data_IF_151946442734
#
_entry.id   IF_151946442734
#
_cell.length_a   1.000
_cell.length_b   1.000
_cell.length_c   1.000
_cell.angle_alpha   90.00
_cell.angle_beta   90.00
_cell.angle_gamma   90.00
#
_symmetry.space_group_name_H-M   'P 1'
#
loop_
_entity.id
_entity.type
_entity.pdbx_description
1 polymer ?
#
# COMPACT_ATOMS: atom_id res chain seq x y z
N UNK A 1 21.99 9.61 23.81
CA UNK A 1 22.15 10.75 22.62
C UNK A 1 20.71 10.89 21.87
N UNK A 2 20.16 12.28 22.42
CA UNK A 2 18.47 12.15 21.79
C UNK A 2 18.50 12.82 20.66
N UNK A 3 18.64 12.02 19.59
CA UNK A 3 18.36 12.36 18.39
C UNK A 3 17.18 13.55 18.16
N UNK A 4 17.56 14.64 17.99
CA UNK A 4 16.42 15.73 17.58
C UNK A 4 15.75 15.58 16.06
N UNK A 5 15.44 14.88 16.07
CA UNK A 5 14.13 14.75 14.62
C UNK A 5 13.88 16.29 14.62
N UNK A 6 14.09 16.71 13.46
CA UNK A 6 13.54 17.56 13.09
C UNK A 6 11.62 18.00 12.34
N UNK A 7 10.56 17.48 13.37
CA UNK A 7 9.19 18.07 13.31
C UNK A 7 9.18 19.02 12.76
N UNK A 8 9.10 19.16 11.36
CA UNK A 8 8.95 20.31 10.72
C UNK A 8 7.27 20.29 10.62
N UNK A 9 6.74 20.99 11.31
CA UNK A 9 5.00 21.43 11.28
C UNK A 9 4.98 21.80 10.06
N UNK A 10 4.68 21.47 9.18
CA UNK A 10 4.30 21.85 7.99
C UNK A 10 2.42 21.98 8.58
N UNK A 11 1.58 23.36 8.73
CA UNK A 11 0.21 23.31 8.88
C UNK A 11 -0.50 22.60 7.26
N UNK A 12 -0.39 21.45 7.39
CA UNK A 12 -1.11 20.76 6.14
C UNK A 12 -1.62 19.75 6.68
N UNK A 13 -3.35 19.67 6.80
CA UNK A 13 -4.02 18.65 7.47
C UNK A 13 -3.80 17.08 7.07
N UNK A 14 -2.51 16.46 7.47
CA UNK A 14 -2.32 15.18 7.17
C UNK A 14 -2.64 14.66 8.57
N UNK A 15 -4.25 14.23 8.55
CA UNK A 15 -4.88 13.31 9.70
C UNK A 15 -3.90 12.16 9.72
N UNK A 16 -3.59 11.38 8.42
CA UNK A 16 -2.99 9.80 8.07
C UNK A 16 -2.04 9.20 8.16
N UNK A 17 -0.57 10.53 8.37
CA UNK A 17 0.81 10.46 8.21
C UNK A 17 1.74 11.11 9.23
N UNK A 18 2.67 11.05 9.51
CA UNK A 18 3.65 11.96 10.63
C UNK A 18 4.93 11.79 10.13
N UNK A 19 6.04 12.55 10.21
CA UNK A 19 6.99 11.91 9.97
C UNK A 19 7.71 12.95 8.70
N UNK A 20 8.99 12.46 8.25
CA UNK A 20 9.58 13.22 7.28
C UNK A 20 9.45 11.34 6.31
N UNK A 21 8.84 11.84 4.82
CA UNK A 21 8.95 11.05 4.04
C UNK A 21 10.61 10.56 3.60
N UNK A 22 10.65 9.38 3.53
CA UNK A 22 12.43 8.83 2.91
C UNK A 22 12.17 9.97 1.45
N UNK A 23 10.89 9.05 0.31
CA UNK A 23 10.82 9.34 -0.76
C UNK A 23 10.34 10.80 -1.17
N UNK A 24 9.64 11.17 -0.59
CA UNK A 24 9.34 12.79 -1.41
C UNK A 24 10.56 13.37 -1.06
N UNK A 25 11.56 13.42 -0.10
CA UNK A 25 12.59 13.87 -0.18
C UNK A 25 13.51 14.12 -1.39
N UNK A 26 13.53 12.64 -1.69
CA UNK A 26 14.43 12.92 -3.12
C UNK A 26 14.26 13.82 -4.19
N UNK A 27 12.42 13.50 -4.69
CA UNK A 27 12.31 14.08 -5.62
C UNK A 27 12.15 15.69 -6.18
N UNK A 28 12.95 15.82 -6.71
CA UNK A 28 13.63 17.68 -7.02
C UNK A 28 12.66 18.09 -8.24
N UNK A 29 12.18 17.39 -8.97
CA UNK A 29 11.22 18.43 -10.22
C UNK A 29 10.27 17.57 -10.12
N UNK A 30 8.75 17.58 -9.62
CA UNK A 30 7.52 17.02 -9.78
C UNK A 30 6.72 18.07 -10.63
N UNK A 31 6.08 18.15 -11.41
CA UNK A 31 5.21 18.28 -11.95
C UNK A 31 3.68 18.56 -10.93
N UNK A 32 3.35 20.01 -11.51
CA UNK A 32 1.83 20.69 -10.46
C UNK A 32 0.94 20.46 -11.26
N UNK A 33 0.04 20.16 -10.83
CA UNK A 33 -1.14 20.47 -11.57
C UNK A 33 -2.41 21.50 -10.64
N UNK A 34 -3.30 21.90 -11.67
CA UNK A 34 -4.14 23.41 -11.21
C UNK A 34 -4.94 23.22 -10.32
N UNK A 35 -5.80 24.05 -9.47
CA UNK A 35 -6.94 23.57 -8.76
C UNK A 35 -7.77 23.62 -9.33
N UNK A 36 -9.35 23.53 -9.26
CA UNK A 36 -10.93 23.46 -9.87
C UNK A 36 -11.16 24.57 -9.65
N UNK A 37 -11.26 25.48 -10.04
CA UNK A 37 -11.94 26.97 -10.14
C UNK A 37 -13.32 27.02 -11.39
N UNK A 38 -13.93 26.45 -11.98
CA UNK A 38 -15.05 26.42 -12.36
C UNK A 38 -15.98 25.33 -12.24
N UNK A 39 -17.04 25.31 -12.51
CA UNK A 39 -17.87 24.29 -12.72
C UNK A 39 -17.96 23.31 -13.73
N UNK A 40 -17.49 21.69 -13.53
CA UNK A 40 -16.73 20.98 -14.83
C UNK A 40 -17.93 19.69 -14.88
N UNK A 41 -18.41 18.88 -15.68
CA UNK A 41 -18.96 17.59 -16.09
C UNK A 41 -17.98 16.43 -16.81
N UNK A 42 -18.24 15.24 -15.90
CA UNK A 42 -17.06 14.09 -16.90
C UNK A 42 -18.07 12.72 -16.67
N UNK A 43 -17.62 11.98 -17.34
CA UNK A 43 -17.97 10.54 -17.01
C UNK A 43 -17.68 10.41 -16.06
N UNK A 44 -16.36 9.91 -15.47
CA UNK A 44 -15.94 9.02 -14.33
C UNK A 44 -15.25 10.46 -13.48
N UNK A 45 -15.61 10.85 -12.55
CA UNK A 45 -14.47 11.39 -11.07
C UNK A 45 -14.44 10.19 -10.25
N UNK A 46 -12.64 10.46 -10.02
CA UNK A 46 -12.00 10.16 -9.54
C UNK A 46 -11.22 10.38 -7.87
N UNK A 47 -11.70 10.31 -7.14
CA UNK A 47 -11.32 11.33 -5.96
C UNK A 47 -10.35 10.59 -4.90
N UNK A 48 -9.06 11.54 -4.84
CA UNK A 48 -7.70 10.96 -4.27
C UNK A 48 -6.85 10.65 -5.31
N UNK A 49 -5.64 11.56 -5.11
CA UNK A 49 -4.61 10.92 -6.28
C UNK A 49 -3.23 10.93 -5.82
N UNK A 50 -3.72 9.93 -5.32
CA UNK A 50 -2.57 8.44 -4.22
C UNK A 50 -2.15 7.84 -5.49
N UNK A 51 -1.39 6.44 -4.95
CA UNK A 51 -1.19 4.98 -6.24
C UNK A 51 -2.20 4.91 -6.40
N UNK A 52 -3.47 4.36 -5.69
CA UNK A 52 -4.97 4.33 -5.97
C UNK A 52 -5.64 4.81 -7.33
N UNK A 53 -5.70 5.47 -6.67
CA UNK A 53 -6.70 6.84 -7.88
C UNK A 53 -5.40 7.54 -8.86
N UNK A 54 -4.24 7.17 -8.94
CA UNK A 54 -3.25 7.72 -9.87
C UNK A 54 -3.55 6.28 -11.00
N UNK A 55 -3.03 5.35 -10.37
CA UNK A 55 -3.00 3.83 -11.37
C UNK A 55 -4.71 3.60 -12.24
N UNK A 56 -5.55 4.05 -11.73
CA UNK A 56 -6.65 3.71 -11.76
C UNK A 56 -7.35 4.61 -12.77
N UNK A 57 -6.52 5.93 -13.12
CA UNK A 57 -6.97 6.79 -14.06
C UNK A 57 -5.95 6.47 -14.79
N UNK A 58 -4.87 5.79 -14.96
CA UNK A 58 -4.52 5.70 -15.71
C UNK A 58 -4.99 4.64 -16.94
N UNK A 59 -5.37 3.79 -16.22
CA UNK A 59 -5.79 2.81 -16.77
C UNK A 59 -7.21 2.94 -17.64
N UNK A 60 -8.34 4.35 -16.56
CA UNK A 60 -9.15 4.66 -17.36
C UNK A 60 -9.46 5.49 -18.31
N UNK A 61 -8.60 6.25 -18.42
CA UNK A 61 -8.49 7.74 -19.13
C UNK A 61 -8.12 7.16 -20.25
N UNK A 62 -7.58 5.81 -20.80
CA UNK A 62 -7.41 5.73 -22.11
C UNK A 62 -8.84 5.30 -22.98
N UNK A 63 -9.68 5.44 -22.45
CA UNK A 63 -11.13 5.27 -22.97
C UNK A 63 -12.55 5.76 -22.41
N UNK A 64 -12.34 6.57 -21.21
CA UNK A 64 -13.76 7.13 -21.04
C UNK A 64 -13.01 8.68 -20.28
N UNK A 65 -13.82 9.93 -20.59
CA UNK A 65 -13.95 10.89 -19.55
C UNK A 65 -13.49 10.98 -18.38
N UNK A 66 -12.30 11.09 -17.76
CA UNK A 66 -11.96 10.65 -16.29
C UNK A 66 -11.92 12.67 -15.72
N UNK A 67 -11.97 12.57 -14.93
CA UNK A 67 -11.41 13.95 -13.74
C UNK A 67 -10.38 13.00 -12.59
N UNK A 68 -9.59 13.63 -12.15
CA UNK A 68 -9.00 13.26 -11.50
C UNK A 68 -8.52 14.27 -10.37
N UNK A 69 -9.01 14.11 -8.91
CA UNK A 69 -8.99 15.04 -7.82
C UNK A 69 -8.12 14.89 -6.61
N UNK A 70 -7.33 15.46 -6.08
CA UNK A 70 -6.59 15.39 -4.77
C UNK A 70 -6.84 16.22 -3.87
N UNK A 71 -7.30 16.28 -2.74
CA UNK A 71 -7.17 17.80 -1.61
C UNK A 71 -6.37 17.99 -1.25
N UNK A 72 -4.86 17.63 -1.46
CA UNK A 72 -3.83 17.91 -1.39
C UNK A 72 -2.87 17.90 -2.81
N UNK A 73 -1.29 17.87 -2.78
CA UNK A 73 -0.75 17.55 -3.74
C UNK A 73 -0.73 16.04 -4.12
N UNK A 74 -1.08 15.57 -5.29
CA UNK A 74 -0.92 14.28 -5.46
C UNK A 74 0.43 13.08 -5.11
N UNK A 75 0.20 12.46 -3.92
CA UNK A 75 1.40 11.63 -3.65
C UNK A 75 2.07 11.80 -2.43
N UNK A 76 1.61 13.13 -2.04
CA UNK A 76 1.78 13.10 -0.50
C UNK A 76 1.47 12.81 0.55
N UNK A 77 0.48 11.87 0.22
CA UNK A 77 -0.12 11.13 1.85
C UNK A 77 0.56 10.02 2.01
N UNK A 78 -0.12 8.78 1.84
CA UNK A 78 0.28 7.22 2.42
C UNK A 78 1.14 6.67 1.59
N UNK A 79 0.98 7.16 -0.01
CA UNK A 79 2.18 6.75 -1.39
C UNK A 79 3.59 7.45 -0.74
N UNK A 80 3.64 8.53 -0.16
CA UNK A 80 4.77 8.98 -0.34
C UNK A 80 5.67 8.24 1.02
N UNK A 81 4.81 7.46 2.08
CA UNK A 81 5.51 7.35 2.95
C UNK A 81 5.39 5.41 3.06
N UNK A 82 4.73 5.13 1.83
CA UNK A 82 4.60 3.25 1.37
C UNK A 82 6.10 2.90 1.58
N UNK A 83 6.23 1.74 2.17
CA UNK A 83 8.10 1.12 2.18
C UNK A 83 8.02 0.39 1.18
N UNK A 84 6.73 0.11 -0.02
CA UNK A 84 6.80 -0.88 -0.94
C UNK A 84 7.79 -1.97 -1.09
N UNK A 85 7.62 -2.71 -0.02
CA UNK A 85 7.59 -4.24 -0.18
C UNK A 85 6.73 -4.84 -0.65
N UNK A 86 6.60 -5.01 -2.08
CA UNK A 86 5.22 -5.85 -3.08
C UNK A 86 5.71 -7.09 -2.75
N UNK A 87 4.72 -7.76 -2.57
CA UNK A 87 4.82 -9.49 -2.20
C UNK A 87 3.50 -10.12 -2.79
N UNK A 88 3.73 -10.95 -3.14
CA UNK A 88 2.25 -11.83 -3.80
C UNK A 88 1.68 -12.31 -3.23
N UNK A 89 1.89 -12.61 -1.91
CA UNK A 89 0.64 -13.25 -0.94
C UNK A 89 0.18 -12.21 -0.01
N UNK A 90 -0.35 -12.79 0.89
CA UNK A 90 -1.30 -11.66 2.09
C UNK A 90 -0.45 -11.88 2.96
N UNK A 91 -0.98 -10.88 4.28
CA UNK A 91 0.15 -10.82 5.52
C UNK A 91 0.38 -12.12 6.64
N UNK A 92 -0.83 -12.46 6.11
CA UNK A 92 -1.41 -13.77 7.44
C UNK A 92 -1.33 -15.24 6.36
N UNK A 93 -0.65 -15.97 7.41
CA UNK A 93 -0.54 -17.48 6.73
C UNK A 93 -1.91 -17.78 6.12
N UNK A 94 -2.20 -19.01 4.74
CA UNK A 94 -3.40 -19.36 4.47
C UNK A 94 -4.59 -19.77 5.50
N UNK A 95 -3.54 -20.38 6.70
CA UNK A 95 -4.60 -21.10 7.94
C UNK A 95 -5.25 -20.05 8.52
N UNK A 96 -5.06 -19.12 8.89
CA UNK A 96 -5.49 -17.79 9.84
C UNK A 96 -6.77 -16.91 9.01
N UNK A 97 -6.68 -17.07 7.24
CA UNK A 97 -7.61 -16.84 6.59
C UNK A 97 -8.61 -16.96 6.18
N UNK A 98 -9.46 -17.22 7.51
CA UNK A 98 -11.15 -18.36 8.17
C UNK A 98 -12.40 -17.50 7.06
N UNK A 99 -11.78 -16.30 6.50
CA UNK A 99 -13.17 -15.91 5.53
C UNK A 99 -13.30 -16.09 3.96
N UNK A 100 -11.98 -16.61 3.62
CA UNK A 100 -11.38 -17.55 2.63
C UNK A 100 -11.52 -18.40 2.22
N UNK A 101 -11.64 -19.29 1.21
CA UNK A 101 -11.44 -20.86 1.22
C UNK A 101 -10.02 -21.14 0.47
N UNK A 102 -9.66 -22.37 0.61
CA UNK A 102 -8.33 -22.21 -0.06
C UNK A 102 -8.12 -22.12 -1.65
N UNK A 103 -8.83 -22.26 -2.03
CA UNK A 103 -9.05 -22.03 -3.15
C UNK A 103 -8.86 -20.82 -3.67
N UNK A 104 -9.87 -19.75 -2.86
CA UNK A 104 -9.96 -18.47 -3.32
C UNK A 104 -8.47 -17.65 -2.57
N UNK A 105 -7.80 -18.41 -1.72
CA UNK A 105 -6.62 -17.81 -1.16
C UNK A 105 -5.15 -17.99 -2.07
N UNK A 106 -5.86 -19.33 -3.31
CA UNK A 106 -5.08 -19.59 -4.13
C UNK A 106 -4.93 -19.00 -5.37
N UNK A 107 -6.32 -18.17 -5.40
CA UNK A 107 -6.81 -17.04 -6.62
C UNK A 107 -6.07 -16.10 -6.29
N UNK A 108 -6.25 -15.66 -4.74
CA UNK A 108 -5.78 -14.19 -4.64
C UNK A 108 -4.19 -13.91 -5.15
N UNK A 109 -3.00 -14.96 -4.14
CA UNK A 109 -1.62 -15.25 -4.76
C UNK A 109 -1.70 -15.25 -6.15
N UNK A 110 -2.05 -15.92 -6.97
CA UNK A 110 -2.18 -15.98 -8.41
C UNK A 110 -2.39 -14.70 -8.30
N UNK A 111 -3.68 -13.75 -8.52
CA UNK A 111 -3.40 -12.45 -8.67
C UNK A 111 -2.45 -11.35 -8.35
N UNK A 112 -1.89 -11.93 -6.91
CA UNK A 112 -0.62 -10.93 -6.54
C UNK A 112 0.66 -11.16 -7.18
N UNK A 113 0.83 -12.53 -8.14
CA UNK A 113 1.81 -12.61 -9.14
C UNK A 113 1.66 -11.70 -10.05
N UNK A 114 -0.09 -11.88 -10.92
CA UNK A 114 -0.08 -10.86 -12.04
C UNK A 114 -0.06 -9.42 -11.73
N UNK A 115 -0.24 -8.87 -10.47
CA UNK A 115 -0.16 -7.36 -10.15
C UNK A 115 1.32 -7.14 -10.41
N UNK A 116 2.30 -7.80 -10.00
CA UNK A 116 3.52 -7.59 -10.07
C UNK A 116 4.16 -7.31 -11.62
N UNK A 117 3.27 -8.56 -12.52
CA UNK A 117 3.98 -8.60 -13.89
C UNK A 117 2.78 -7.62 -14.59
N UNK A 118 1.95 -6.84 -13.88
CA UNK A 118 1.42 -5.58 -14.78
C UNK A 118 2.19 -4.47 -14.40
N UNK A 119 2.78 -4.75 -13.41
CA UNK A 119 3.70 -3.55 -13.13
C UNK A 119 4.90 -2.90 -13.75
N UNK A 120 5.29 -4.70 -14.18
CA UNK A 120 6.51 -4.89 -14.96
C UNK A 120 5.97 -4.25 -16.38
N UNK A 121 5.10 -5.02 -17.03
CA UNK A 121 4.76 -4.30 -18.37
C UNK A 121 4.74 -2.84 -18.25
N UNK A 122 3.90 -2.15 -17.49
CA UNK A 122 3.71 -0.66 -17.53
C UNK A 122 5.29 0.41 -17.65
N UNK A 123 6.23 -0.65 -16.62
CA UNK A 123 7.61 -0.58 -16.82
C UNK A 123 8.28 -0.09 -17.87
N UNK A 124 7.97 -1.15 -18.62
CA UNK A 124 8.75 -1.42 -19.96
C UNK A 124 8.30 -1.27 -20.99
N UNK A 125 6.90 -0.44 -20.80
CA UNK A 125 6.37 0.50 -21.74
C UNK A 125 6.75 1.47 -21.37
N UNK A 126 6.90 2.38 -20.37
CA UNK A 126 7.31 3.88 -20.12
C UNK A 126 8.18 4.06 -19.86
N UNK A 127 9.28 3.25 -19.31
CA UNK A 127 10.74 2.97 -18.36
C UNK A 127 10.49 2.80 -17.12
N UNK A 128 12.02 2.56 -16.39
CA UNK A 128 11.26 2.14 -15.13
C UNK A 128 12.43 3.43 -14.08
N UNK A 129 11.29 4.47 -14.27
CA UNK A 129 11.95 5.95 -13.32
C UNK A 129 11.68 5.55 -11.74
N UNK A 130 11.27 4.84 -11.21
CA UNK A 130 10.71 4.31 -10.09
C UNK A 130 11.36 3.65 -9.30
N UNK A 131 12.86 3.27 -9.72
CA UNK A 131 13.95 2.24 -9.22
C UNK A 131 13.39 0.45 -8.85
N UNK A 132 12.36 -0.03 -10.13
CA UNK A 132 11.18 -1.04 -9.83
C UNK A 132 12.82 -2.17 -9.79
N UNK A 133 12.70 -3.03 -8.89
CA UNK A 133 13.18 -4.09 -9.06
C UNK A 133 12.47 -5.85 -8.53
N UNK A 134 12.55 -6.86 -9.20
CA UNK A 134 11.71 -8.13 -8.50
C UNK A 134 13.16 -8.51 -7.47
N UNK A 135 12.48 -9.21 -6.08
CA UNK A 135 12.87 -9.45 -5.23
C UNK A 135 12.40 -10.58 -4.69
N UNK A 136 13.48 -11.60 -4.26
CA UNK A 136 12.92 -12.15 -3.16
C UNK A 136 13.08 -11.83 -2.18
N UNK A 137 11.55 -12.82 -1.84
CA UNK A 137 10.97 -12.53 -0.21
C UNK A 137 11.46 -14.11 0.53
N UNK A 138 11.69 -13.24 2.18
CA UNK A 138 11.43 -14.57 3.03
C UNK A 138 10.83 -14.09 4.13
N UNK A 139 10.12 -15.14 4.37
CA UNK A 139 8.92 -15.27 5.87
C UNK A 139 9.64 -16.08 6.79
N UNK A 140 9.78 -15.66 8.00
CA UNK A 140 10.28 -16.33 8.90
C UNK A 140 9.96 -16.25 10.27
N UNK A 141 10.72 -16.69 11.31
CA UNK A 141 10.89 -16.71 12.60
C UNK A 141 12.05 -17.08 13.54
N UNK A 142 12.17 -17.12 14.40
CA UNK A 142 13.02 -16.53 15.52
C UNK A 142 12.51 -18.13 17.06
N UNK A 143 11.27 -17.75 16.53
CA UNK A 143 10.91 -18.58 17.88
C UNK A 143 9.94 -20.28 17.36
N UNK A 144 10.58 -20.85 18.34
CA UNK A 144 10.18 -22.54 18.08
C UNK A 144 8.23 -22.37 17.64
N UNK A 145 7.56 -21.46 18.68
CA UNK A 145 6.46 -21.88 18.38
C UNK A 145 5.49 -21.64 16.84
N UNK A 146 6.14 -20.86 16.08
CA UNK A 146 5.59 -20.69 14.43
C UNK A 146 6.31 -21.94 13.60
N UNK A 147 6.84 -22.96 14.26
CA UNK A 147 7.99 -23.49 12.97
C UNK A 147 6.73 -24.37 12.39
N UNK A 148 5.50 -24.97 12.64
CA UNK A 148 4.37 -25.62 12.60
C UNK A 148 3.78 -24.69 11.65
N UNK A 149 3.37 -23.40 11.52
CA UNK A 149 2.66 -22.92 11.41
C UNK A 149 3.31 -22.30 9.65
N UNK A 150 4.21 -22.27 9.66
CA UNK A 150 5.71 -21.44 8.63
C UNK A 150 5.50 -23.30 7.91
N UNK A 151 5.81 -24.45 8.34
CA UNK A 151 6.22 -25.68 7.15
C UNK A 151 4.21 -25.90 6.74
N UNK A 152 3.51 -25.36 7.68
CA UNK A 152 1.60 -25.81 6.86
C UNK A 152 2.00 -24.83 5.73
N UNK A 153 2.28 -23.53 5.89
CA UNK A 153 2.21 -22.63 4.76
C UNK A 153 3.08 -22.73 3.58
N UNK A 154 4.32 -23.40 4.00
CA UNK A 154 4.76 -23.75 2.86
C UNK A 154 4.65 -24.81 1.96
N UNK A 155 4.02 -25.91 2.57
CA UNK A 155 3.29 -26.93 2.36
C UNK A 155 2.01 -26.48 1.19
N UNK A 156 1.52 -25.52 1.74
CA UNK A 156 0.39 -25.15 1.31
C UNK A 156 0.66 -24.73 -0.29
N UNK A 157 1.57 -23.58 -0.03
CA UNK A 157 2.23 -22.92 -1.40
C UNK A 157 2.98 -23.88 -2.54
N UNK A 158 3.71 -25.09 -2.10
CA UNK A 158 3.88 -25.51 -3.07
C UNK A 158 3.44 -26.31 -3.61
N UNK A 159 2.13 -27.61 -2.57
CA UNK A 159 1.31 -28.16 -3.12
C UNK A 159 0.17 -26.94 -4.33
N UNK A 160 0.23 -25.64 -4.37
CA UNK A 160 -1.05 -24.99 -5.26
C UNK A 160 0.26 -24.22 -6.09
N UNK A 161 1.17 -25.02 -6.74
CA UNK A 161 2.11 -24.45 -7.73
C UNK A 161 3.00 -23.27 -7.34
N UNK A 162 3.47 -22.65 -6.03
CA UNK A 162 3.79 -21.62 -6.03
C UNK A 162 5.50 -22.23 -5.71
N UNK A 163 6.32 -21.54 -6.51
CA UNK A 163 8.22 -21.81 -6.12
C UNK A 163 8.57 -21.48 -5.00
N UNK A 164 8.84 -22.21 -4.10
CA UNK A 164 9.30 -21.35 -2.81
C UNK A 164 10.13 -22.47 -2.12
N UNK A 165 11.22 -22.18 -1.29
CA UNK A 165 12.12 -23.05 -0.42
C UNK A 165 11.81 -22.81 1.04
N UNK A 166 12.14 -24.24 1.55
CA UNK A 166 11.94 -24.07 3.01
C UNK A 166 13.30 -23.83 3.94
N UNK A 167 13.79 -22.93 4.90
CA UNK A 167 15.10 -22.67 5.38
C UNK A 167 14.81 -23.56 7.02
N UNK A 168 15.72 -24.12 7.59
CA UNK A 168 15.31 -24.15 9.15
C UNK A 168 16.85 -23.51 9.63
N UNK A 169 17.21 -23.52 11.06
CA UNK A 169 17.79 -23.39 11.79
C UNK A 169 20.04 -24.20 10.86
N UNK A 170 19.75 -25.01 10.87
CA UNK A 170 20.96 -25.75 9.97
C UNK A 170 21.29 -25.62 8.31
N UNK A 171 20.17 -24.87 7.53
CA UNK A 171 20.05 -24.40 6.04
C UNK A 171 19.96 -23.34 5.68
N UNK A 172 19.60 -22.35 6.83
CA UNK A 172 19.86 -20.62 6.65
C UNK A 172 20.95 -19.93 6.18
N UNK A 173 20.61 -19.56 5.22
CA UNK A 173 21.94 -18.61 4.84
C UNK A 173 22.05 -17.20 5.03
N UNK A 174 20.69 -16.57 5.63
CA UNK A 174 20.87 -15.24 6.43
C UNK A 174 21.86 -15.06 7.03
N UNK A 175 22.70 -15.58 7.74
CA UNK A 175 23.29 -14.91 8.57
C UNK A 175 22.73 -14.70 10.09
N UNK A 176 21.43 -14.69 10.51
CA UNK A 176 20.73 -14.05 11.60
C UNK A 176 20.12 -15.63 12.23
N UNK A 177 19.53 -15.99 13.51
CA UNK A 177 18.85 -16.66 14.09
C UNK A 177 17.71 -17.07 13.01
N UNK A 178 17.43 -18.01 12.57
CA UNK A 178 15.78 -18.22 12.29
C UNK A 178 15.67 -20.13 13.00
N UNK A 179 14.61 -20.07 13.28
CA UNK A 179 14.12 -21.57 13.83
C UNK A 179 13.37 -22.43 12.27
N UNK A 180 12.59 -21.32 11.08
CA UNK A 180 11.89 -21.46 10.34
C UNK A 180 12.32 -20.58 9.52
N UNK A 181 11.94 -21.24 8.08
CA UNK A 181 11.39 -19.38 7.21
C UNK A 181 11.04 -20.43 5.89
N UNK A 182 10.33 -19.59 4.87
CA UNK A 182 9.97 -19.40 3.39
C UNK A 182 10.54 -18.79 2.74
N UNK A 183 11.75 -19.23 1.79
CA UNK A 183 12.06 -18.05 0.83
C UNK A 183 11.48 -18.49 -0.53
N UNK A 184 11.37 -17.21 -1.52
CA UNK A 184 10.91 -17.59 -2.53
C UNK A 184 11.91 -16.19 -3.57
N UNK A 185 12.16 -16.83 -4.56
CA UNK A 185 13.61 -16.17 -5.50
C UNK A 185 12.73 -15.24 -6.36
N UNK A 186 11.41 -15.13 -6.25
CA UNK A 186 10.33 -14.15 -7.23
C UNK A 186 9.38 -13.71 -6.67
N UNK A 187 9.07 -13.86 -5.32
CA UNK A 187 8.30 -13.51 -4.32
C UNK A 187 7.65 -12.55 -4.39
N UNK A 188 8.53 -11.15 -4.52
CA UNK A 188 8.41 -9.69 -4.83
C UNK A 188 8.77 -8.96 -5.61
N UNK A 189 8.86 -7.76 -4.99
CA UNK A 189 9.62 -6.93 -6.02
C UNK A 189 9.54 -5.30 -4.71
N UNK A 190 10.18 -4.27 -5.23
CA UNK A 190 10.67 -3.05 -4.19
C UNK A 190 10.44 -1.70 -5.80
N UNK A 191 9.94 -0.80 -5.28
CA UNK A 191 10.56 0.83 -6.03
C UNK A 191 10.63 1.82 -5.10
N UNK A 192 10.39 3.14 -5.74
CA UNK A 192 9.97 4.59 -4.85
C UNK A 192 8.42 4.23 -5.50
N UNK A 193 7.49 4.55 -4.44
CA UNK A 193 6.15 4.64 -4.40
C UNK A 193 5.86 5.82 -5.18
N UNK A 194 6.72 6.54 -4.51
CA UNK A 194 6.09 8.14 -4.95
C UNK A 194 6.53 8.16 -6.39
N UNK A 195 7.58 8.11 -6.99
CA UNK A 195 8.13 8.38 -8.27
C UNK A 195 6.72 7.40 -9.10
N UNK A 196 7.13 6.23 -8.87
CA UNK A 196 5.69 5.34 -9.92
C UNK A 196 4.56 5.77 -9.53
N UNK A 197 4.07 6.72 -8.82
CA UNK A 197 2.78 7.33 -8.88
C UNK A 197 2.89 8.47 -9.37
N UNK A 198 3.73 9.33 -9.42
CA UNK A 198 4.42 10.35 -10.39
C UNK A 198 4.13 9.74 -12.02
N UNK A 199 5.21 8.75 -12.30
CA UNK A 199 5.16 8.08 -13.85
C UNK A 199 3.56 7.81 -14.19
N UNK A 200 2.56 7.06 -13.11
CA UNK A 200 1.43 6.82 -13.51
C UNK A 200 0.82 8.03 -14.14
N UNK A 201 0.67 9.29 -13.31
CA UNK A 201 -0.25 10.30 -13.56
C UNK A 201 0.76 11.01 -15.12
N UNK A 202 1.48 11.11 -14.72
CA UNK A 202 1.86 11.61 -16.48
C UNK A 202 1.88 10.66 -17.63
N UNK A 203 1.93 9.40 -17.40
CA UNK A 203 1.62 8.78 -18.65
C UNK A 203 -0.09 8.46 -18.68
N UNK A 204 -1.02 8.87 -17.69
CA UNK A 204 -2.41 9.44 -18.00
C UNK A 204 -2.64 10.12 -19.35
N UNK A 205 -3.89 9.70 -20.02
CA UNK A 205 -4.24 10.36 -21.07
C UNK A 205 -5.10 11.19 -21.00
N UNK A 206 -5.43 11.51 -20.03
CA UNK A 206 -6.07 13.03 -19.73
C UNK A 206 -5.19 14.25 -18.57
N UNK A 207 -4.24 14.45 -19.31
CA UNK A 207 -3.13 15.66 -18.71
C UNK A 207 -4.08 17.39 -18.24
N UNK A 208 -4.94 17.71 -18.81
CA UNK A 208 -5.79 18.68 -18.71
C UNK A 208 -6.97 18.64 -17.44
N UNK A 209 -7.31 17.62 -17.39
CA UNK A 209 -8.44 16.59 -15.92
C UNK A 209 -7.98 15.79 -14.97
N UNK A 210 -6.62 16.71 -14.51
CA UNK A 210 -6.18 15.98 -12.88
C UNK A 210 -6.15 17.51 -12.40
N UNK A 211 -6.17 17.48 -11.16
CA UNK A 211 -6.38 18.46 -10.47
C UNK A 211 -5.93 18.32 -8.95
N UNK A 212 -4.79 19.24 -8.13
CA UNK A 212 -4.35 19.08 -7.13
C UNK A 212 -4.70 20.66 -6.06
N UNK A 213 -5.50 19.76 -4.77
CA UNK A 213 -5.15 21.49 -4.07
C UNK A 213 -7.05 20.98 -4.09
N UNK A 214 -7.55 20.29 -4.47
CA UNK A 214 -9.43 20.26 -4.65
C UNK A 214 -10.00 19.21 -3.95
N UNK A 215 -10.45 19.17 -2.79
CA UNK A 215 -10.86 18.49 -1.77
C UNK A 215 -12.49 18.26 -2.48
N UNK A 216 -13.28 17.49 -2.19
CA UNK A 216 -14.58 17.17 -2.58
C UNK A 216 -15.28 17.03 -1.01
N UNK A 217 -15.75 17.77 -0.55
CA UNK A 217 -16.79 18.18 0.56
C UNK A 217 -17.88 17.54 0.94
N UNK A 218 -18.38 16.63 -0.26
CA UNK A 218 -20.05 16.67 -0.35
C UNK A 218 -20.15 16.04 -1.71
N UNK A 219 -21.51 14.64 -1.75
CA UNK A 219 -21.58 13.77 -2.83
C UNK A 219 -22.70 13.72 -2.57
N UNK A 220 -23.81 14.01 -3.65
CA UNK A 220 -24.90 13.69 -3.42
C UNK A 220 -25.37 13.22 -5.02
N UNK A 221 -26.25 12.07 -5.28
CA UNK A 221 -26.81 11.58 -6.09
C UNK A 221 -28.21 11.82 -6.46
N UNK A 222 -28.21 12.92 -7.69
CA UNK A 222 -29.92 13.08 -8.69
C UNK A 222 -30.08 12.40 -9.87
N UNK A 223 -31.42 11.58 -9.23
CA UNK A 223 -31.06 10.76 -10.84
C UNK A 223 -29.88 9.89 -11.06
N UNK A 224 -29.81 10.24 -12.51
CA UNK A 224 -28.51 8.86 -12.82
C UNK A 224 -27.03 9.72 -12.65
N UNK A 225 -27.13 10.79 -12.31
CA UNK A 225 -26.08 12.00 -12.04
C UNK A 225 -25.60 11.85 -10.57
N UNK A 226 -24.13 12.13 -10.15
CA UNK A 226 -23.42 12.18 -9.14
C UNK A 226 -22.94 13.74 -9.10
N UNK A 227 -23.43 14.16 -8.16
CA UNK A 227 -22.89 16.11 -7.87
C UNK A 227 -21.94 15.90 -6.69
N UNK A 228 -20.50 16.17 -7.11
CA UNK A 228 -19.44 16.75 -6.31
C UNK A 228 -19.12 18.27 -6.07
N UNK A 229 -19.07 18.24 -4.43
CA UNK A 229 -19.16 19.83 -4.05
C UNK A 229 -17.64 19.74 -3.61
N UNK A 230 -16.41 21.03 -4.37
CA UNK A 230 -15.15 21.02 -4.10
C UNK A 230 -15.79 21.96 -2.88
N UNK A 231 -14.47 21.99 -1.44
CA UNK A 231 -14.06 22.89 -0.54
C UNK A 231 -13.68 24.64 -1.74
N UNK A 232 -13.61 24.86 -2.96
CA UNK A 232 -14.28 26.41 -3.19
C UNK A 232 -15.33 26.31 -4.09
N UNK A 233 -16.60 25.51 -3.63
CA UNK A 233 -17.79 25.81 -3.60
C UNK A 233 -17.80 25.06 -5.72
N UNK A 234 -17.35 25.09 -6.13
CA UNK A 234 -17.53 24.18 -7.22
C UNK A 234 -18.37 23.06 -7.74
N UNK A 235 -18.92 22.93 -8.51
CA UNK A 235 -20.08 21.63 -8.72
C UNK A 235 -18.82 20.84 -9.88
N UNK A 236 -18.59 19.52 -9.38
CA UNK A 236 -18.31 18.13 -10.48
C UNK A 236 -19.62 17.52 -10.84
N UNK A 237 -20.26 17.47 -12.06
CA UNK A 237 -21.31 16.63 -12.33
C UNK A 237 -20.71 15.26 -12.96
N UNK A 238 -20.67 14.17 -12.57
CA UNK A 238 -20.25 12.85 -13.11
C UNK A 238 -21.51 11.90 -13.49
N UNK A 239 -21.23 10.82 -14.12
CA UNK A 239 -22.21 9.44 -14.22
C UNK A 239 -22.11 8.73 -13.14
N UNK A 240 -20.52 8.03 -12.91
CA UNK A 240 -19.66 7.87 -11.71
C UNK A 240 -18.70 8.40 -11.15
N UNK A 241 -18.84 8.03 -9.67
CA UNK A 241 -17.95 8.74 -8.75
C UNK A 241 -16.85 7.52 -7.98
N UNK A 242 -15.62 7.06 -8.27
CA UNK A 242 -15.02 6.56 -7.64
C UNK A 242 -14.19 7.18 -6.40
N UNK A 243 -14.51 6.61 -5.15
CA UNK A 243 -13.78 7.10 -3.96
C UNK A 243 -12.48 6.67 -3.77
N UNK A 244 -11.11 7.08 -4.13
CA UNK A 244 -9.67 6.49 -3.63
C UNK A 244 -9.19 7.16 -2.62
N UNK A 245 -9.87 7.42 -1.74
CA UNK A 245 -9.28 8.58 -0.50
C UNK A 245 -8.22 7.75 0.05
N UNK A 246 -8.14 6.46 0.27
CA UNK A 246 -7.26 5.80 1.12
C UNK A 246 -7.68 5.29 2.32
N UNK A 247 -7.21 5.70 3.21
CA UNK A 247 -7.45 6.10 4.56
C UNK A 247 -8.18 7.41 5.30
N UNK A 248 -8.72 8.09 4.57
CA UNK A 248 -9.57 9.15 4.71
C UNK A 248 -10.52 8.74 4.31
N UNK A 249 -11.96 8.77 5.43
CA UNK A 249 -12.52 7.79 5.45
C UNK A 249 -13.99 9.13 5.49
N UNK A 250 -14.17 10.30 5.25
CA UNK A 250 -15.19 11.11 5.38
C UNK A 250 -16.19 11.27 4.45
N UNK A 251 -15.48 10.48 3.00
CA UNK A 251 -16.76 10.59 1.91
C UNK A 251 -17.38 8.77 2.13
N UNK A 252 -17.00 7.82 2.88
CA UNK A 252 -17.34 6.62 2.86
C UNK A 252 -18.58 6.06 3.72
N UNK A 253 -19.23 5.55 3.53
CA UNK A 253 -20.52 5.33 4.55
C UNK A 253 -19.99 4.56 5.05
N UNK A 254 -20.70 3.98 6.90
CA UNK A 254 -20.26 3.64 8.00
C UNK A 254 -20.09 2.45 7.75
N UNK A 255 -20.73 1.54 6.51
CA UNK A 255 -20.33 -0.05 6.39
C UNK A 255 -18.90 -0.07 5.88
N UNK A 256 -18.47 0.46 4.59
CA UNK A 256 -17.14 0.62 4.46
C UNK A 256 -16.18 0.96 5.12
N UNK A 257 -16.61 2.27 6.11
CA UNK A 257 -15.61 2.78 7.42
C UNK A 257 -15.52 1.33 8.75
N UNK A 258 -16.61 0.42 8.18
CA UNK A 258 -16.43 -0.65 9.78
C UNK A 258 -15.79 -1.77 9.11
N UNK A 259 -15.52 -1.97 7.66
CA UNK A 259 -14.23 -3.19 7.25
C UNK A 259 -13.09 -2.75 7.50
N UNK A 260 -12.91 -1.25 7.86
CA UNK A 260 -11.06 -1.07 7.93
C UNK A 260 -10.91 -1.12 9.39
N UNK A 261 -10.35 -1.90 9.97
CA UNK A 261 -9.13 -1.63 11.34
C UNK A 261 -7.83 -0.61 11.01
N UNK A 262 -8.61 0.08 11.42
CA UNK A 262 -7.25 1.49 11.60
C UNK A 262 -6.20 1.17 12.70
N UNK A 263 -5.07 1.33 11.78
CA UNK A 263 -3.78 0.81 12.68
C UNK A 263 -2.61 2.23 12.22
N UNK A 264 -1.56 2.18 13.06
CA UNK A 264 -0.17 2.92 12.54
C UNK A 264 0.46 1.83 12.68
N UNK A 265 1.47 1.88 11.46
CA UNK A 265 2.94 1.84 11.07
C UNK A 265 3.88 2.39 11.18
N UNK A 266 5.11 2.08 11.88
CA UNK A 266 6.07 2.70 12.56
C UNK A 266 6.91 2.09 11.24
N UNK A 267 8.32 3.11 11.09
CA UNK A 267 9.30 3.18 10.03
C UNK A 267 10.72 3.59 10.27
N UNK A 268 11.55 3.54 10.32
CA UNK A 268 12.63 4.30 10.21
C UNK A 268 13.72 3.12 9.13
N UNK A 269 14.18 4.72 8.29
CA UNK A 269 15.40 4.43 7.06
C UNK A 269 16.72 4.83 7.95
N UNK A 270 17.76 3.88 7.50
CA UNK A 270 19.03 3.91 8.28
C UNK A 270 19.82 4.64 7.08
N UNK A 271 21.17 5.57 7.68
CA UNK A 271 22.13 5.81 6.88
C UNK A 271 22.49 4.28 5.79
N UNK A 272 23.64 4.82 5.08
CA UNK A 272 24.12 3.80 4.17
C UNK A 272 24.80 2.84 5.29
N UNK A 273 24.83 1.45 5.16
CA UNK A 273 25.28 0.87 6.15
C UNK A 273 26.76 0.17 5.11
N UNK A 274 28.02 0.32 5.93
CA UNK A 274 29.29 -0.08 5.53
C UNK A 274 29.16 -1.68 5.28
N UNK A 275 29.37 -2.56 4.48
CA UNK A 275 29.92 -3.82 4.26
C UNK A 275 28.50 -4.96 4.96
N UNK A 276 27.12 -4.21 4.42
CA UNK A 276 25.86 -5.25 4.40
C UNK A 276 26.02 -6.33 4.41
N UNK A 277 25.70 -7.28 5.11
CA UNK A 277 25.53 -8.62 4.60
C UNK A 277 23.94 -8.80 4.41
N UNK A 278 23.30 -9.28 3.44
CA UNK A 278 22.00 -9.66 4.05
C UNK A 278 21.74 -10.64 2.10
N UNK A 279 21.76 -11.98 2.83
CA UNK A 279 21.32 -12.88 1.69
C UNK A 279 20.72 -12.49 0.75
N UNK A 280 20.85 -12.19 -0.98
CA UNK A 280 20.40 -12.23 -1.86
C UNK A 280 19.48 -10.46 -2.08
N UNK A 281 19.74 -9.90 -0.42
CA UNK A 281 18.93 -8.70 -0.47
C UNK A 281 17.24 -9.01 -0.01
N UNK A 282 16.96 -9.66 0.14
CA UNK A 282 16.01 -10.23 0.09
C UNK A 282 14.75 -9.17 0.86
N UNK A 283 13.91 -9.30 0.72
CA UNK A 283 12.49 -8.34 1.44
C UNK A 283 12.09 -9.72 2.85
N UNK A 284 12.75 -8.54 4.01
CA UNK A 284 12.66 -9.80 4.76
C UNK A 284 10.78 -9.43 5.67
N UNK A 285 10.15 -10.57 6.35
CA UNK A 285 9.16 -10.57 6.98
C UNK A 285 9.10 -11.45 7.87
N UNK A 286 8.95 -11.01 9.31
CA UNK A 286 8.86 -11.90 10.51
C UNK A 286 7.66 -12.11 10.85
N UNK A 287 7.03 -13.34 11.29
CA UNK A 287 5.76 -13.73 11.62
C UNK A 287 5.34 -13.51 13.33
N UNK A 288 6.09 -12.69 13.42
CA UNK A 288 5.57 -12.62 15.22
C UNK A 288 4.81 -11.18 15.60
N UNK A 289 4.14 -11.62 16.69
CA UNK A 289 2.79 -10.49 17.07
C UNK A 289 2.93 -9.30 16.78
N UNK A 290 4.45 -8.84 17.17
CA UNK A 290 4.44 -7.60 16.97
C UNK A 290 5.76 -7.40 15.50
N UNK A 291 5.51 -7.88 14.64
CA UNK A 291 5.97 -8.19 13.07
C UNK A 291 7.19 -6.82 12.75
N UNK A 292 8.39 -7.43 11.72
CA UNK A 292 9.07 -6.74 11.50
C UNK A 292 9.05 -6.91 10.04
N UNK A 293 9.11 -5.94 9.06
CA UNK A 293 9.77 -5.71 8.06
C UNK A 293 11.07 -5.34 7.41
N UNK A 294 11.98 -6.03 6.50
CA UNK A 294 12.95 -5.21 5.77
C UNK A 294 13.11 -5.05 4.38
N UNK A 295 13.31 -4.23 4.25
CA UNK A 295 13.53 -4.03 2.75
C UNK A 295 15.48 -3.15 2.46
N UNK A 296 15.95 -3.60 1.90
CA UNK A 296 17.34 -3.33 1.60
C UNK A 296 17.45 -2.42 0.24
N UNK A 297 17.65 -0.79 0.24
CA UNK A 297 17.65 0.10 -0.69
C UNK A 297 19.26 -0.29 -1.74
N UNK A 298 19.41 -0.02 -2.88
CA UNK A 298 20.36 0.02 -3.74
C UNK A 298 21.53 0.46 -3.17
N UNK A 299 21.36 1.31 -2.43
CA UNK A 299 22.70 1.95 -1.91
C UNK A 299 22.91 1.59 0.10
N UNK A 300 22.20 0.39 0.25
CA UNK A 300 22.98 -0.10 1.37
C UNK A 300 21.99 0.38 2.48
N UNK A 301 20.99 1.29 2.19
CA UNK A 301 20.25 2.03 3.48
C UNK A 301 19.55 1.00 4.05
N UNK A 302 18.56 0.53 5.07
CA UNK A 302 18.07 -0.15 5.26
C UNK A 302 16.47 0.35 5.61
N UNK A 303 15.20 0.13 4.86
CA UNK A 303 13.77 0.75 5.98
C UNK A 303 13.21 -0.81 6.08
N UNK A 304 12.90 -0.22 7.69
CA UNK A 304 12.89 -1.19 8.78
C UNK A 304 11.30 -0.43 9.22
N UNK A 305 10.27 -1.74 9.59
CA UNK A 305 9.41 -0.93 10.03
C UNK A 305 8.17 -2.22 10.32
N UNK A 306 7.16 -1.83 11.01
CA UNK A 306 6.18 -2.82 12.09
C UNK A 306 6.12 -2.17 13.03
N UNK A 307 5.82 -2.94 14.34
CA UNK A 307 5.45 -2.56 15.89
C UNK A 307 4.07 -1.29 15.70
N UNK A 308 3.27 -2.57 15.18
CA UNK A 308 2.25 -1.54 14.60
C UNK A 308 1.37 -0.96 15.94
N UNK A 309 0.10 0.27 15.93
CA UNK A 309 -0.27 -0.24 17.24
C UNK A 309 -1.71 0.37 16.87
N UNK A 310 -2.62 -0.06 16.96
CA UNK A 310 -4.07 0.32 17.23
C UNK A 310 -4.24 2.21 17.10
N UNK A 311 -4.83 2.79 16.04
CA UNK A 311 -5.39 3.88 15.70
C UNK A 311 -6.24 4.40 16.97
N UNK A 312 -6.19 5.60 17.41
CA UNK A 312 -7.37 6.18 17.85
C UNK A 312 -7.56 7.30 17.64
N UNK A 313 -7.23 8.98 18.22
CA UNK A 313 -7.85 9.52 17.50
C UNK A 313 -7.09 10.13 16.63
N UNK A 314 -5.83 10.07 16.98
CA UNK A 314 -4.35 10.87 17.12
C UNK A 314 -2.94 9.69 16.71
N UNK A 315 -1.99 10.24 15.52
CA UNK A 315 -0.99 10.01 16.36
C UNK A 315 0.04 10.09 17.37
N UNK A 316 0.15 9.63 18.32
CA UNK A 316 0.86 10.09 19.24
C UNK A 316 2.62 10.40 19.11
N UNK A 317 3.07 11.38 19.31
CA UNK A 317 4.62 11.50 18.72
C UNK A 317 5.38 10.70 20.04
N UNK A 318 4.98 11.05 21.09
CA UNK A 318 5.65 10.25 22.25
C UNK A 318 5.67 8.68 22.13
N UNK A 319 4.34 8.16 21.53
CA UNK A 319 4.52 6.86 21.00
C UNK A 319 5.05 6.27 20.01
N UNK A 320 5.05 7.28 18.92
CA UNK A 320 6.16 7.15 17.69
C UNK A 320 7.36 7.35 17.98
N UNK A 321 8.04 8.27 18.90
CA UNK A 321 9.81 8.29 19.60
C UNK A 321 9.81 6.52 19.50
N UNK A 322 8.80 6.22 21.21
CA UNK A 322 9.10 4.61 21.25
C UNK A 322 9.51 3.59 20.37
N UNK A 323 8.50 3.95 19.57
CA UNK A 323 8.17 2.53 18.43
C UNK A 323 9.34 2.62 17.45
N UNK A 324 9.88 3.89 17.40
CA UNK A 324 11.39 4.17 16.40
C UNK A 324 12.52 3.66 17.06
N UNK A 325 12.58 4.17 18.68
CA UNK A 325 13.46 3.10 19.42
C UNK A 325 13.44 1.68 19.68
N UNK A 326 12.24 1.05 19.57
CA UNK A 326 12.13 0.02 19.22
C UNK A 326 12.77 -1.04 18.20
N UNK A 327 12.43 -0.05 17.38
CA UNK A 327 12.62 -0.45 15.59
C UNK A 327 14.22 -0.61 15.60
N UNK A 328 14.40 0.41 15.94
CA UNK A 328 16.27 0.97 16.11
C UNK A 328 17.06 -0.17 16.84
N UNK A 329 16.13 -0.94 17.96
CA UNK A 329 16.95 -1.83 18.67
C UNK A 329 16.80 -3.34 18.16
N UNK A 330 15.63 -3.65 17.81
CA UNK A 330 15.68 -4.91 17.03
C UNK A 330 15.90 -5.21 15.35
N UNK A 331 16.35 -4.11 14.58
CA UNK A 331 17.15 -4.13 13.69
C UNK A 331 18.44 -3.81 14.06
N UNK A 332 18.92 -3.33 14.68
CA UNK A 332 20.76 -4.31 15.38
C UNK A 332 21.14 -5.25 15.61
N UNK A 333 19.98 -5.96 16.66
CA UNK A 333 20.08 -7.29 17.21
C UNK A 333 19.94 -7.87 15.64
N UNK A 334 19.05 -8.26 14.87
CA UNK A 334 18.97 -8.55 13.44
C UNK A 334 20.47 -8.35 13.11
N UNK A 335 20.68 -7.22 12.89
CA UNK A 335 22.20 -7.59 11.79
C UNK A 335 23.52 -7.70 12.83
N UNK A 336 23.22 -8.14 14.40
CA UNK A 336 24.99 -8.29 15.23
C UNK A 336 25.31 -7.03 15.25
N UNK A 337 24.67 -5.52 15.50
CA UNK A 337 25.19 -4.47 15.99
C UNK A 337 24.90 -3.63 17.25
N UNK A 338 25.59 -2.79 17.60
CA UNK A 338 24.99 -1.87 18.53
C UNK A 338 23.92 -0.93 18.03
N UNK A 339 22.92 -0.41 18.58
CA UNK A 339 22.09 0.36 18.49
C UNK A 339 22.71 1.70 17.99
N UNK A 340 23.67 1.67 18.33
CA UNK A 340 24.50 2.99 18.03
C UNK A 340 25.37 3.56 17.27
N UNK A 341 25.48 2.20 16.23
CA UNK A 341 26.44 1.81 15.11
C UNK A 341 25.68 2.15 14.28
N UNK A 342 24.63 2.22 14.17
CA UNK A 342 23.30 2.57 13.22
C UNK A 342 23.25 4.24 13.51
N UNK A 343 22.88 4.45 12.65
CA UNK A 343 22.51 6.04 12.01
C UNK A 343 21.23 5.63 11.35
N UNK A 344 19.60 6.55 11.55
CA UNK A 344 19.17 6.62 11.48
C UNK A 344 18.74 7.97 11.09
N UNK A 345 18.41 8.40 9.54
CA UNK A 345 18.22 9.36 8.69
C UNK A 345 16.57 9.90 9.06
N UNK A 346 15.86 8.82 8.85
CA UNK A 346 14.30 8.95 8.47
C UNK A 346 13.74 8.15 9.43
N UNK A 347 12.99 8.77 10.26
CA UNK A 347 11.34 8.26 10.62
C UNK A 347 10.04 8.63 10.52
N UNK A 348 9.14 7.98 10.48
CA UNK A 348 7.89 7.98 10.28
C UNK A 348 6.80 7.42 10.75
N UNK A 349 5.37 7.15 10.78
CA UNK A 349 4.29 6.55 10.47
C UNK A 349 3.33 7.21 10.32
N UNK A 350 2.38 6.14 9.38
CA UNK A 350 1.13 6.22 8.69
C UNK A 350 0.49 4.98 9.06
N UNK A 351 -0.75 5.78 8.77
CA UNK A 351 -2.12 4.71 8.74
C UNK A 351 -2.22 3.53 7.66
N UNK A 352 -2.67 2.88 8.29
CA UNK A 352 -3.16 1.61 7.17
C UNK A 352 -4.20 0.40 8.29
N UNK A 353 -5.16 0.10 7.53
CA UNK A 353 -6.07 -0.51 7.70
C UNK A 353 -6.24 -2.02 7.12
N UNK A 354 -5.67 -2.90 7.76
CA UNK A 354 -6.29 -4.55 7.50
C UNK A 354 -7.60 -4.94 7.08
N UNK A 355 -8.25 -5.74 6.45
CA UNK A 355 -9.52 -6.04 6.70
C UNK A 355 -9.81 -7.11 6.82
N UNK A 356 -10.97 -7.72 7.50
CA UNK A 356 -11.00 -9.41 7.76
C UNK A 356 -10.16 -10.38 6.63
N UNK A 357 -10.14 -9.69 5.70
CA UNK A 357 -9.32 -11.16 4.29
C UNK A 357 -8.77 -10.40 3.82
N UNK A 358 -8.04 -9.38 4.24
CA UNK A 358 -6.30 -8.68 3.81
C UNK A 358 -6.71 -8.18 2.45
N UNK A 359 -7.72 -8.29 1.94
CA UNK A 359 -8.25 -7.79 0.51
C UNK A 359 -8.44 -6.20 0.99
N UNK A 360 -8.40 -5.51 -0.61
CA UNK A 360 -9.22 -4.11 -0.37
C UNK A 360 -10.40 -4.10 -0.27
N UNK A 361 -10.83 -2.95 -0.23
CA UNK A 361 -13.09 -2.67 -0.77
C UNK A 361 -12.49 -1.93 -1.81
N UNK A 362 -13.26 -2.39 -3.04
CA UNK A 362 -12.98 -2.51 -3.91
C UNK A 362 -14.34 -2.78 -4.66
N UNK A 363 -15.25 -2.00 -5.49
CA UNK A 363 -16.73 -2.13 -6.16
C UNK A 363 -17.79 -0.95 -5.83
N UNK A 364 -19.00 -1.41 -5.98
CA UNK A 364 -19.96 -0.93 -6.05
C UNK A 364 -20.26 -0.99 -4.82
N UNK A 365 -20.99 0.63 -3.77
CA UNK A 365 -21.68 0.88 -2.72
C UNK A 365 -23.08 0.90 -2.71
N UNK A 366 -23.43 1.14 -1.82
CA UNK A 366 -25.07 0.56 -1.78
C UNK A 366 -25.79 1.37 -2.73
N UNK A 367 -24.77 2.42 -3.49
CA UNK A 367 -25.01 3.36 -4.45
C UNK A 367 -24.50 3.12 -5.54
N UNK A 368 -25.16 2.23 -6.84
CA UNK A 368 -24.35 2.09 -7.88
C UNK A 368 -23.76 3.15 -8.64
N UNK A 369 -23.47 4.34 -8.42
CA UNK A 369 -23.09 5.33 -9.11
C UNK A 369 -21.97 5.77 -8.19
N UNK A 370 -21.87 5.45 -7.12
CA UNK A 370 -20.52 5.53 -5.90
C UNK A 370 -20.04 4.14 -5.77
N UNK A 371 -18.78 4.08 -6.04
CA UNK A 371 -17.97 3.05 -6.22
C UNK A 371 -16.40 3.35 -5.16
N UNK A 372 -16.30 2.47 -4.50
CA UNK A 372 -15.05 2.49 -3.44
C UNK A 372 -13.84 1.42 -4.26
N UNK A 373 -12.79 2.21 -4.29
CA UNK A 373 -11.25 1.40 -4.65
C UNK A 373 -10.56 2.09 -3.64
N UNK A 374 -9.97 1.38 -2.64
CA UNK A 374 -9.57 1.59 -1.42
C UNK A 374 -8.39 -0.08 -1.09
N UNK A 375 -7.26 0.25 -1.39
CA UNK A 375 -6.65 -0.92 -1.28
C UNK A 375 -5.77 -0.98 -0.24
N UNK A 376 -6.70 -1.67 0.96
CA UNK A 376 -6.64 -1.93 2.30
C UNK A 376 -5.36 -2.71 2.52
N UNK A 377 -4.80 -3.24 4.08
CA UNK A 377 -3.81 -3.94 4.24
C UNK A 377 -2.84 -3.53 3.61
N UNK A 378 -1.58 -4.49 3.93
CA UNK A 378 -0.14 -4.08 3.71
C UNK A 378 0.13 -4.51 2.68
N UNK A 379 -0.24 -5.39 1.64
CA UNK A 379 0.00 -5.30 0.19
C UNK A 379 -0.81 -4.28 -0.45
N UNK A 380 -1.27 -2.99 0.12
CA UNK A 380 -2.74 -2.08 -0.65
C UNK A 380 -1.65 -2.14 -2.56
N UNK A 381 -0.71 -1.80 -2.63
CA UNK A 381 -0.25 -1.52 -3.64
C UNK A 381 -0.16 -2.85 -4.62
N UNK A 382 -0.45 -4.33 -4.15
CA UNK A 382 -0.87 -5.44 -5.04
C UNK A 382 -2.13 -5.35 -5.33
N UNK A 383 -3.08 -5.13 -4.31
CA UNK A 383 -4.04 -5.30 -3.86
C UNK A 383 -5.07 -3.49 -5.15
N UNK A 384 -4.22 -2.45 -5.66
CA UNK A 384 -4.53 -1.72 -6.67
C UNK A 384 -4.44 -2.22 -7.98
N UNK A 385 -3.80 -3.09 -8.36
CA UNK A 385 -3.50 -3.48 -9.88
C UNK A 385 -4.25 -4.65 -9.77
N UNK A 386 -5.02 -5.60 -8.74
CA UNK A 386 -6.37 -6.53 -8.60
C UNK A 386 -6.89 -5.70 -9.16
N UNK A 387 -7.60 -4.57 -7.87
CA UNK A 387 -8.84 -3.37 -7.76
C UNK A 387 -8.87 -3.08 -9.51
N UNK A 388 -7.89 -2.70 -10.17
CA UNK A 388 -8.38 -1.80 -11.71
C UNK A 388 -9.06 -2.65 -12.48
N UNK A 389 -8.31 -3.89 -12.51
CA UNK A 389 -9.30 -5.25 -13.16
C UNK A 389 -10.88 -5.31 -12.86
N UNK A 390 -11.36 -5.05 -11.51
CA UNK A 390 -12.20 -5.27 -10.90
C UNK A 390 -13.37 -3.99 -11.36
N UNK A 391 -12.81 -2.72 -10.92
CA UNK A 391 -13.66 -2.20 -11.68
C UNK A 391 -13.54 -1.49 -13.02
N UNK A 392 -12.85 -2.01 -13.72
CA UNK A 392 -12.96 -2.02 -15.34
C UNK A 392 -13.92 -2.90 -15.72
N UNK A 393 -14.01 -4.26 -15.12
CA UNK A 393 -14.69 -5.56 -15.38
C UNK A 393 -16.56 -4.79 -15.33
N UNK A 394 -16.58 -3.99 -13.77
CA UNK A 394 -18.01 -3.27 -13.26
C UNK A 394 -18.37 -2.50 -14.27
N UNK A 395 -17.46 -1.51 -14.71
CA UNK A 395 -17.81 -0.51 -15.66
C UNK A 395 -18.22 -0.95 -17.06
N UNK A 396 -17.91 -2.29 -17.78
CA UNK A 396 -18.42 -2.85 -18.78
C UNK A 396 -19.42 -3.75 -18.57
N UNK A 397 -19.82 -3.82 -17.92
CA UNK A 397 -20.92 -4.91 -17.65
C UNK A 397 -20.58 -6.51 -17.33
N UNK A 398 -18.84 -6.55 -17.28
CA UNK A 398 -17.98 -7.97 -17.65
C UNK A 398 -18.22 -8.50 -16.04
N UNK A 399 -18.75 -9.76 -15.95
CA UNK A 399 -18.62 -10.71 -14.82
C UNK A 399 -17.32 -10.99 -14.12
N UNK A 400 -16.79 -10.52 -13.02
CA UNK A 400 -15.59 -10.54 -12.33
C UNK A 400 -15.35 -11.67 -10.99
N UNK A 401 -14.79 -13.11 -11.07
CA UNK A 401 -14.91 -13.74 -9.77
C UNK A 401 -14.43 -13.34 -8.44
N UNK A 402 -13.51 -11.98 -8.54
CA UNK A 402 -12.76 -11.82 -6.92
C UNK A 402 -13.77 -10.60 -6.64
N UNK A 403 -14.89 -10.07 -7.45
CA UNK A 403 -15.58 -8.63 -7.16
C UNK A 403 -16.18 -9.20 -5.87
N UNK A 404 -16.46 -10.49 -5.58
CA UNK A 404 -17.09 -10.75 -4.11
C UNK A 404 -16.31 -10.51 -3.11
N UNK A 405 -15.13 -11.09 -3.29
CA UNK A 405 -13.98 -10.39 -2.22
C UNK A 405 -13.24 -9.50 -1.95
N UNK A 406 -13.41 -8.42 -2.97
CA UNK A 406 -13.27 -7.08 -2.79
C UNK A 406 -14.38 -6.37 -2.59
N UNK A 407 -15.85 -6.28 -2.56
CA UNK A 407 -16.75 -6.05 -2.54
C UNK A 407 -17.32 -4.94 -1.46
N UNK A 408 -16.86 -4.06 -1.62
CA UNK A 408 -17.68 -2.81 -0.21
C UNK A 408 -18.76 -3.34 0.48
N UNK A 409 -19.37 -4.40 -0.16
CA UNK A 409 -20.64 -5.12 0.69
C UNK A 409 -20.66 -6.38 1.05
N UNK A 410 -19.21 -6.96 0.83
CA UNK A 410 -18.82 -8.17 1.77
C UNK A 410 -19.47 -8.14 2.83
N UNK A 411 -19.72 -9.42 3.26
CA UNK A 411 -20.72 -9.70 4.54
C UNK A 411 -21.62 -9.31 5.08
N UNK A 412 -22.43 -8.55 3.92
CA UNK A 412 -23.90 -7.95 4.21
C UNK A 412 -25.03 -9.05 3.88
N UNK A 413 -25.86 -9.66 5.03
CA UNK A 413 -26.66 -10.45 4.59
C UNK A 413 -27.37 -10.05 3.29
N UNK A 414 -27.66 -10.64 2.77
CA UNK A 414 -29.09 -9.71 1.46
C UNK A 414 -30.25 -10.10 2.20
#
# INVERSE_FOLDING_TARGET
>A
MIYKYAFFEQNIIMKTVKGTSFFDKQSTKIKQYPYINQDMGCDILIVGGGIEGATLNFYLSKARDCILVDANRLGTSSTSIATALLEFQLDDFASDLKTLSKEEIVEVYKMGKKSLMEIENFLNTYGNHCHYARKSTFLYSNRLGYVKKIKDEFVFRKQNGFDCQFFDQTTNPFGFEIKAGIYDANGGAEFDPYMFEKQMIENASNQNSIFENTKIVKIRQNGKKVFCYTNYGNVIVANKVIVATGFDTELLDDYAKELMKMQISYSIVTGPIKDLYLYDKALLQDCLDNYHYLRVLPDNRIIFGGEDTKFGKKIDEKTAIKKYNSLLTELAKLLGYKAEQIEVEFAFCGLFAPTDNNLGIVGESKNKNIMYFLSCGANGIINTFCGVKIIEDILCGRKNNMEKLFSPLRGLKK
#
